data_IF_606242407294
#
_entry.id   IF_606242407294
#
_cell.length_a   1.000
_cell.length_b   1.000
_cell.length_c   1.000
_cell.angle_alpha   90.00
_cell.angle_beta   90.00
_cell.angle_gamma   90.00
#
_symmetry.space_group_name_H-M   'P 1'
#
loop_
_entity.id
_entity.type
_entity.pdbx_description
1 polymer ?
#
# COMPACT_ATOMS: atom_id res chain seq x y z
N UNK A 1 9.97 7.21 -9.57
CA UNK A 1 8.93 7.34 -10.35
C UNK A 1 8.59 5.89 -10.97
N UNK A 2 8.41 4.95 -10.70
CA UNK A 2 8.38 3.84 -11.79
C UNK A 2 7.44 3.88 -12.62
N UNK A 3 7.22 2.94 -13.93
CA UNK A 3 6.05 3.30 -14.73
C UNK A 3 4.12 2.92 -13.37
N UNK A 4 3.56 4.18 -14.01
CA UNK A 4 2.31 4.16 -13.03
C UNK A 4 1.41 2.82 -13.85
N UNK A 5 0.81 2.07 -13.19
CA UNK A 5 0.61 0.91 -13.45
C UNK A 5 -1.52 1.61 -13.93
N UNK A 6 -1.55 1.61 -14.96
CA UNK A 6 -3.34 1.97 -14.86
C UNK A 6 -3.67 0.55 -14.78
N UNK A 7 -4.27 -0.08 -14.19
CA UNK A 7 -5.26 -0.79 -14.19
C UNK A 7 -6.39 -0.76 -15.39
N UNK A 8 -6.45 -1.82 -16.27
CA UNK A 8 -7.87 -2.69 -16.69
C UNK A 8 -7.41 -3.80 -17.51
N UNK A 9 -8.02 -4.65 -17.65
CA UNK A 9 -7.79 -6.13 -18.62
C UNK A 9 -8.77 -5.97 -19.76
N UNK A 10 -8.87 -6.70 -20.50
CA UNK A 10 -9.26 -7.42 -21.90
C UNK A 10 -8.71 -7.39 -23.40
N UNK A 11 -8.81 -8.67 -23.01
CA UNK A 11 -8.41 -9.27 -24.07
C UNK A 11 -9.14 -9.00 -25.45
N UNK A 12 -8.04 -8.90 -26.61
CA UNK A 12 -8.71 -9.63 -27.81
C UNK A 12 -7.41 -9.78 -28.80
N UNK A 13 -6.97 -10.89 -29.40
CA UNK A 13 -5.99 -11.48 -30.34
C UNK A 13 -6.27 -10.56 -31.57
N UNK A 14 -5.03 -10.60 -32.61
CA UNK A 14 -4.56 -10.90 -34.59
C UNK A 14 -3.58 -10.83 -34.82
N UNK A 15 -2.77 -11.80 -35.00
CA UNK A 15 -1.86 -11.95 -35.69
C UNK A 15 -1.97 -11.86 -37.16
N UNK A 16 -0.88 -11.04 -37.54
CA UNK A 16 -0.93 -11.21 -39.13
C UNK A 16 0.42 -11.12 -39.65
N UNK A 17 0.79 -12.09 -39.58
CA UNK A 17 2.83 -12.58 -40.30
C UNK A 17 2.24 -12.15 -41.58
N UNK A 18 3.36 -11.83 -42.06
CA UNK A 18 3.87 -11.23 -43.61
C UNK A 18 5.65 -11.78 -43.53
N UNK A 19 6.31 -13.15 -43.65
CA UNK A 19 7.36 -13.43 -44.13
C UNK A 19 7.97 -12.43 -45.87
N UNK A 20 8.88 -12.19 -45.98
CA UNK A 20 9.69 -11.62 -47.05
C UNK A 20 10.64 -11.97 -47.23
N UNK A 21 11.36 -12.77 -47.40
CA UNK A 21 12.53 -13.08 -48.43
C UNK A 21 13.92 -12.15 -48.01
N UNK A 22 14.83 -12.54 -47.35
CA UNK A 22 16.40 -13.04 -47.71
C UNK A 22 16.65 -12.76 -49.54
N UNK A 23 17.73 -11.57 -49.79
CA UNK A 23 18.75 -11.95 -50.67
C UNK A 23 20.10 -11.69 -50.18
N UNK A 24 20.72 -12.34 -50.92
CA UNK A 24 22.32 -12.45 -51.03
C UNK A 24 22.68 -11.47 -51.86
N UNK A 25 24.08 -10.97 -50.93
CA UNK A 25 24.87 -9.83 -52.22
C UNK A 25 26.24 -9.99 -51.03
N UNK A 26 26.99 -10.75 -51.14
CA UNK A 26 28.49 -11.19 -50.73
C UNK A 26 29.48 -10.18 -51.77
N UNK A 27 30.33 -9.06 -51.26
CA UNK A 27 31.63 -9.05 -52.33
C UNK A 27 32.40 -8.03 -51.29
N UNK A 28 33.50 -8.67 -50.84
CA UNK A 28 34.62 -8.67 -50.21
C UNK A 28 35.37 -7.88 -50.47
N UNK A 29 36.39 -7.00 -50.15
CA UNK A 29 37.63 -6.39 -50.38
C UNK A 29 38.05 -5.21 -48.98
N UNK A 30 39.15 -5.53 -48.57
CA UNK A 30 40.42 -5.16 -47.43
C UNK A 30 40.72 -3.99 -47.41
N UNK A 31 40.67 -3.45 -46.05
CA UNK A 31 41.44 -2.75 -45.14
C UNK A 31 41.18 -2.67 -44.18
N UNK A 32 42.27 -2.91 -42.60
CA UNK A 32 42.80 -2.24 -41.29
C UNK A 32 41.73 -0.55 -41.21
N UNK A 33 41.13 -0.88 -40.00
CA UNK A 33 41.56 0.21 -39.26
C UNK A 33 40.45 -0.25 -37.52
N UNK A 34 41.12 -0.68 -36.44
CA UNK A 34 40.51 -0.78 -35.64
C UNK A 34 39.59 0.62 -35.28
N UNK A 35 38.35 0.56 -35.07
CA UNK A 35 37.41 1.38 -34.46
C UNK A 35 36.26 0.42 -34.13
N UNK A 36 36.45 0.04 -32.21
CA UNK A 36 35.25 -0.75 -32.13
C UNK A 36 33.98 0.63 -31.80
N UNK A 37 33.37 0.93 -32.97
CA UNK A 37 32.18 1.37 -32.81
C UNK A 37 31.35 1.00 -31.85
N UNK A 38 31.31 1.92 -30.40
CA UNK A 38 30.52 1.30 -29.27
C UNK A 38 29.24 1.44 -30.16
N UNK A 39 28.47 0.89 -29.51
CA UNK A 39 26.77 1.03 -29.60
C UNK A 39 26.75 2.21 -28.83
N UNK A 40 25.65 3.23 -29.29
CA UNK A 40 25.56 4.40 -28.38
C UNK A 40 24.85 3.80 -27.15
N UNK A 41 25.85 3.94 -26.15
CA UNK A 41 24.97 3.65 -24.87
C UNK A 41 23.51 4.53 -25.35
N UNK A 42 22.43 4.15 -24.19
CA UNK A 42 21.63 4.37 -23.96
C UNK A 42 21.09 5.11 -22.92
N UNK A 43 21.12 6.71 -23.21
CA UNK A 43 21.17 7.60 -22.34
C UNK A 43 19.91 8.25 -21.90
N UNK A 44 19.51 8.30 -20.65
CA UNK A 44 18.78 8.94 -20.06
C UNK A 44 18.39 10.49 -19.68
N UNK A 45 20.08 11.39 -20.30
CA UNK A 45 19.44 12.85 -20.27
C UNK A 45 19.98 13.19 -21.14
N UNK A 46 19.91 14.47 -21.83
CA UNK A 46 20.02 15.18 -23.10
C UNK A 46 21.90 15.57 -22.86
N UNK A 47 22.20 15.53 -21.32
CA UNK A 47 23.26 16.06 -20.97
C UNK A 47 24.89 15.26 -21.14
N UNK A 48 25.60 15.31 -21.48
CA UNK A 48 26.97 14.53 -21.87
C UNK A 48 27.70 14.33 -20.70
N UNK A 49 27.61 15.50 -19.81
CA UNK A 49 28.66 15.65 -18.54
C UNK A 49 27.67 15.89 -17.59
N UNK A 50 27.05 14.77 -16.64
CA UNK A 50 25.90 15.28 -15.87
C UNK A 50 26.56 15.80 -14.08
N UNK A 51 28.11 15.73 -14.51
CA UNK A 51 28.66 16.22 -13.11
C UNK A 51 28.51 17.70 -13.07
N UNK A 52 27.73 18.48 -14.16
CA UNK A 52 27.65 19.72 -14.02
C UNK A 52 26.33 20.28 -13.58
N UNK A 53 25.52 19.17 -13.37
CA UNK A 53 23.96 19.35 -13.08
C UNK A 53 23.35 19.31 -11.72
N UNK A 54 24.44 18.14 -11.56
CA UNK A 54 23.92 17.18 -9.88
C UNK A 54 25.52 16.73 -8.91
N UNK A 55 25.65 17.17 -7.78
CA UNK A 55 25.89 16.22 -6.93
C UNK A 55 25.43 15.17 -6.44
N UNK A 56 26.02 13.96 -6.75
CA UNK A 56 25.52 12.57 -6.31
C UNK A 56 25.96 12.16 -4.95
N UNK A 57 25.26 12.13 -4.35
CA UNK A 57 25.05 11.87 -2.68
C UNK A 57 26.08 10.39 -2.38
N UNK A 58 26.30 10.45 -1.00
CA UNK A 58 27.12 8.58 -1.06
C UNK A 58 25.84 7.57 -1.56
N UNK A 59 26.87 6.48 -1.96
CA UNK A 59 25.46 5.44 -3.05
C UNK A 59 26.25 4.00 -2.47
N UNK A 60 27.75 4.11 -2.27
CA UNK A 60 28.31 2.77 -2.37
C UNK A 60 28.59 2.78 -0.64
N UNK A 61 28.57 1.54 0.35
CA UNK A 61 28.88 1.57 1.61
C UNK A 61 27.80 1.62 2.43
N UNK A 62 26.52 2.29 1.80
CA UNK A 62 25.15 2.33 2.45
C UNK A 62 25.44 1.36 4.13
N UNK A 63 24.39 1.90 4.84
CA UNK A 63 23.98 0.79 6.00
C UNK A 63 22.61 0.82 5.88
N UNK A 64 21.98 -0.35 5.24
CA UNK A 64 20.58 -0.10 4.73
C UNK A 64 20.22 -1.70 5.72
N UNK A 65 18.89 -1.51 6.36
CA UNK A 65 18.40 -2.61 7.50
C UNK A 65 17.29 -3.58 6.26
N UNK A 66 17.33 -4.46 5.93
CA UNK A 66 16.13 -5.32 5.59
C UNK A 66 15.04 -6.17 6.76
N UNK A 67 14.20 -5.33 6.62
CA UNK A 67 13.23 -5.88 7.44
C UNK A 67 11.87 -7.08 7.09
N UNK A 68 12.25 -7.91 7.80
CA UNK A 68 11.50 -9.15 7.03
C UNK A 68 10.27 -9.80 8.01
N UNK A 69 9.01 -10.03 7.83
CA UNK A 69 7.99 -10.31 8.80
C UNK A 69 8.26 -11.82 8.33
N UNK A 70 8.03 -12.34 9.56
CA UNK A 70 8.35 -14.12 9.57
C UNK A 70 6.96 -14.46 9.71
N UNK A 71 6.56 -15.30 8.83
CA UNK A 71 5.24 -16.21 8.27
C UNK A 71 5.20 -17.24 10.01
N UNK A 72 3.97 -16.88 10.34
CA UNK A 72 3.33 -17.76 11.59
C UNK A 72 2.53 -19.17 10.71
N UNK A 73 2.11 -19.76 11.43
CA UNK A 73 1.20 -20.40 11.64
C UNK A 73 0.22 -20.17 11.27
N UNK A 74 0.03 -19.08 12.19
CA UNK A 74 -1.96 -18.43 12.13
C UNK A 74 -2.00 -17.92 10.26
N UNK A 75 -0.89 -17.36 10.18
CA UNK A 75 -0.97 -16.36 9.13
C UNK A 75 -1.21 -17.30 7.95
N UNK A 76 -0.64 -18.44 7.87
CA UNK A 76 -1.05 -20.36 6.98
C UNK A 76 -2.30 -20.24 7.29
N UNK A 77 -2.97 -20.06 7.86
CA UNK A 77 -3.77 -20.68 8.68
C UNK A 77 -5.30 -20.16 8.18
N UNK A 78 -5.02 -18.36 8.43
CA UNK A 78 -6.14 -17.52 7.81
C UNK A 78 -5.34 -17.30 5.80
N UNK A 79 -4.90 -17.33 5.49
CA UNK A 79 -5.06 -17.72 4.15
C UNK A 79 -5.74 -19.09 3.79
N UNK A 80 -5.73 -19.75 3.87
CA UNK A 80 -6.07 -21.04 3.99
C UNK A 80 -7.75 -20.98 4.39
N UNK A 81 -8.37 -20.02 5.25
CA UNK A 81 -9.42 -19.42 5.54
C UNK A 81 -9.83 -18.68 5.00
N UNK A 82 -9.24 -18.08 3.86
CA UNK A 82 -9.89 -16.99 3.42
C UNK A 82 -9.90 -17.68 1.87
N UNK A 83 -8.86 -19.00 1.40
CA UNK A 83 -9.28 -20.04 0.49
C UNK A 83 -10.76 -20.61 0.73
N UNK A 84 -10.66 -21.22 1.65
CA UNK A 84 -12.02 -21.58 1.86
C UNK A 84 -13.23 -21.25 1.66
N UNK A 85 -13.26 -20.01 2.29
CA UNK A 85 -14.42 -18.85 1.83
C UNK A 85 -14.91 -18.92 0.07
N UNK A 86 -13.64 -18.49 -0.18
CA UNK A 86 -13.69 -18.30 -1.46
C UNK A 86 -14.10 -19.14 -2.32
N UNK A 87 -14.21 -20.38 -1.99
CA UNK A 87 -14.88 -21.27 -2.84
C UNK A 87 -16.02 -22.11 -1.47
N UNK A 88 -15.91 -21.23 -0.99
CA UNK A 88 -17.87 -21.72 -0.29
C UNK A 88 -18.97 -22.15 -1.11
N UNK A 89 -19.92 -22.47 -0.50
CA UNK A 89 -21.29 -23.65 -0.99
C UNK A 89 -22.23 -22.32 -0.63
N UNK A 90 -23.24 -22.37 -1.91
CA UNK A 90 -24.30 -21.57 -1.59
C UNK A 90 -25.45 -22.74 -0.89
N UNK A 91 -25.62 -21.66 0.19
CA UNK A 91 -26.66 -22.55 1.38
C UNK A 91 -28.00 -22.26 0.98
N UNK A 92 -29.25 -23.19 0.55
CA UNK A 92 -30.19 -22.82 0.02
C UNK A 92 -31.52 -23.46 1.00
N UNK A 93 -31.20 -24.57 1.98
CA UNK A 93 -31.78 -25.42 2.74
C UNK A 93 -31.09 -25.06 4.17
N UNK A 94 -30.91 -24.22 4.88
CA UNK A 94 -30.18 -24.12 6.31
C UNK A 94 -30.64 -22.57 6.51
N UNK A 95 -29.96 -22.42 8.10
CA UNK A 95 -30.10 -21.13 8.58
C UNK A 95 -28.70 -20.93 8.82
N UNK A 96 -27.62 -19.65 8.81
CA UNK A 96 -26.82 -19.08 8.85
C UNK A 96 -25.76 -19.62 10.03
N UNK A 97 -24.90 -19.65 10.43
CA UNK A 97 -24.12 -19.93 11.45
C UNK A 97 -22.87 -19.32 11.01
N UNK A 98 -21.91 -19.36 12.18
CA UNK A 98 -20.69 -18.58 12.25
C UNK A 98 -19.76 -19.17 11.16
N UNK A 99 -18.83 -18.06 10.77
CA UNK A 99 -18.36 -18.61 9.28
C UNK A 99 -18.98 -18.57 7.83
N UNK A 100 -20.00 -18.67 8.27
CA UNK A 100 -20.96 -17.90 6.83
C UNK A 100 -20.80 -16.94 6.27
N UNK A 101 -20.57 -16.51 4.91
CA UNK A 101 -20.65 -15.53 4.25
C UNK A 101 -21.65 -14.90 3.64
N UNK A 102 -22.74 -13.81 4.17
CA UNK A 102 -24.10 -13.63 3.84
C UNK A 102 -23.67 -12.49 2.96
N UNK A 103 -24.76 -12.23 2.23
CA UNK A 103 -25.41 -11.07 1.40
C UNK A 103 -26.43 -10.39 2.25
N UNK A 104 -26.59 -9.26 2.30
CA UNK A 104 -27.84 -8.73 3.16
C UNK A 104 -28.15 -7.69 2.86
N UNK A 105 -29.45 -7.22 2.44
CA UNK A 105 -29.75 -5.81 2.75
C UNK A 105 -30.28 -4.90 4.63
N UNK A 106 -29.61 -4.13 4.24
CA UNK A 106 -30.16 -3.62 5.40
C UNK A 106 -30.45 -2.11 5.46
N UNK A 107 -31.59 -1.70 6.55
CA UNK A 107 -31.97 -0.47 6.89
C UNK A 107 -31.76 -0.24 7.70
N UNK A 108 -30.36 0.98 8.43
CA UNK A 108 -30.49 1.18 9.77
C UNK A 108 -31.27 3.16 10.19
N UNK A 109 -32.00 2.79 11.52
CA UNK A 109 -32.99 3.66 11.79
C UNK A 109 -33.40 4.51 13.19
N UNK A 110 -32.36 5.71 13.68
CA UNK A 110 -32.05 6.25 14.90
C UNK A 110 -33.85 6.98 15.31
N UNK A 111 -34.74 7.00 16.43
CA UNK A 111 -35.78 7.74 16.19
C UNK A 111 -36.64 7.35 15.24
N UNK A 112 -36.84 6.37 14.66
CA UNK A 112 -37.12 6.26 13.44
C UNK A 112 -37.21 6.98 12.02
N UNK A 113 -36.18 7.34 11.99
CA UNK A 113 -35.25 8.11 10.90
C UNK A 113 -34.13 7.57 9.84
N UNK A 114 -34.11 7.18 8.78
CA UNK A 114 -32.63 6.46 8.21
C UNK A 114 -31.69 7.87 8.80
N UNK A 115 -30.76 7.25 8.61
CA UNK A 115 -29.56 8.42 8.42
C UNK A 115 -28.56 7.94 7.54
N UNK A 116 -27.16 9.35 6.95
CA UNK A 116 -26.37 8.39 6.13
C UNK A 116 -25.57 7.50 6.21
N UNK A 117 -25.05 6.67 5.37
CA UNK A 117 -24.33 5.39 5.37
C UNK A 117 -24.67 4.64 6.60
N UNK A 118 -26.62 4.57 7.21
CA UNK A 118 -27.22 3.97 7.79
C UNK A 118 -27.27 2.49 7.37
N UNK A 119 -27.46 2.50 5.72
CA UNK A 119 -28.15 1.74 4.66
C UNK A 119 -27.82 1.11 3.62
N UNK A 120 -27.21 -0.42 3.29
CA UNK A 120 -26.76 -0.92 2.31
C UNK A 120 -27.56 -1.82 1.35
N UNK A 121 -27.50 -2.36 0.68
CA UNK A 121 -28.10 -2.86 -0.61
C UNK A 121 -27.10 -4.55 -0.81
N UNK A 122 -27.28 -5.54 -0.90
CA UNK A 122 -26.15 -6.72 -1.65
C UNK A 122 -24.88 -6.37 -0.53
N UNK A 123 -24.75 -5.81 0.58
CA UNK A 123 -24.14 -5.95 1.30
C UNK A 123 -23.60 -7.24 1.79
N UNK A 124 -21.72 -7.74 1.09
CA UNK A 124 -21.47 -9.17 1.73
C UNK A 124 -20.73 -8.91 3.54
N UNK A 125 -20.83 -9.64 3.92
CA UNK A 125 -19.77 -10.06 5.15
C UNK A 125 -19.64 -11.07 5.91
N UNK A 126 -18.62 -11.36 6.50
CA UNK A 126 -18.30 -13.08 6.95
C UNK A 126 -18.90 -13.02 8.30
N UNK A 127 -19.43 -13.93 9.03
CA UNK A 127 -19.92 -13.60 10.63
C UNK A 127 -19.08 -14.44 11.52
N UNK A 128 -18.65 -13.66 11.86
CA UNK A 128 -17.85 -13.79 13.30
C UNK A 128 -16.57 -13.32 13.18
N UNK A 129 -16.53 -12.12 12.25
CA UNK A 129 -15.10 -11.49 11.85
C UNK A 129 -15.02 -9.79 12.40
N UNK A 130 -16.52 -9.79 13.02
CA UNK A 130 -16.60 -8.46 13.67
C UNK A 130 -16.56 -7.05 12.50
N UNK A 131 -16.37 -7.15 11.64
CA UNK A 131 -17.02 -5.96 10.78
C UNK A 131 -17.75 -4.95 10.84
N UNK A 132 -18.89 -5.26 11.86
CA UNK A 132 -20.17 -4.47 12.26
C UNK A 132 -20.17 -4.45 13.90
N UNK A 133 -20.96 -3.44 14.29
CA UNK A 133 -21.28 -2.95 15.27
C UNK A 133 -22.09 -4.34 16.29
N UNK A 134 -21.08 -4.38 17.30
CA UNK A 134 -21.17 -5.42 18.41
C UNK A 134 -22.99 -5.73 18.46
N UNK A 135 -23.06 -6.93 18.04
CA UNK A 135 -24.69 -7.69 18.35
C UNK A 135 -25.13 -7.68 16.92
N UNK A 136 -24.65 -7.22 16.28
CA UNK A 136 -25.21 -6.90 14.53
C UNK A 136 -24.91 -8.56 14.04
N UNK A 137 -23.78 -8.93 13.86
CA UNK A 137 -23.66 -10.65 13.34
C UNK A 137 -24.65 -11.54 14.19
N UNK A 138 -24.59 -11.45 15.02
CA UNK A 138 -25.18 -11.94 16.22
C UNK A 138 -26.73 -12.38 15.96
N UNK A 139 -27.07 -11.34 15.91
CA UNK A 139 -28.96 -11.18 14.84
C UNK A 139 -28.84 -11.62 13.63
N UNK A 140 -27.94 -12.16 12.89
CA UNK A 140 -28.27 -12.57 11.74
C UNK A 140 -28.04 -14.26 12.29
N UNK A 141 -27.51 -14.73 13.03
CA UNK A 141 -27.13 -16.10 13.08
C UNK A 141 -28.65 -16.60 13.48
N UNK A 142 -28.51 -18.08 12.55
CA UNK A 142 -30.19 -18.62 12.63
C UNK A 142 -31.26 -17.91 11.85
N UNK A 143 -30.67 -17.11 11.00
CA UNK A 143 -31.85 -16.28 9.89
C UNK A 143 -31.90 -17.34 8.30
N UNK A 144 -33.00 -17.20 8.30
CA UNK A 144 -33.31 -18.37 6.51
C UNK A 144 -33.05 -17.39 5.52
N UNK A 145 -33.00 -17.87 4.37
CA UNK A 145 -32.33 -17.20 2.93
C UNK A 145 -33.74 -16.23 2.53
N UNK A 146 -34.10 -15.18 2.43
CA UNK A 146 -35.59 -14.18 2.40
C UNK A 146 -35.77 -13.65 3.58
N UNK A 147 -35.21 -14.15 4.63
CA UNK A 147 -35.84 -13.72 6.16
C UNK A 147 -35.27 -12.07 6.13
N UNK A 148 -36.40 -11.52 6.93
CA UNK A 148 -35.89 -10.03 7.41
C UNK A 148 -35.97 -10.11 9.28
N UNK A 149 -35.07 -9.53 10.08
CA UNK A 149 -35.30 -9.20 11.02
C UNK A 149 -35.15 -8.03 11.59
N UNK A 150 -35.46 -7.69 12.58
CA UNK A 150 -35.21 -6.15 13.19
C UNK A 150 -34.20 -6.36 14.55
N UNK A 151 -33.42 -5.69 14.45
CA UNK A 151 -31.90 -5.62 15.12
C UNK A 151 -31.96 -4.61 16.21
N UNK A 152 -31.79 -4.21 17.17
CA UNK A 152 -32.31 -3.28 18.59
C UNK A 152 -30.84 -3.44 18.68
N UNK A 153 -29.95 -2.30 18.25
CA UNK A 153 -28.22 -2.70 19.16
C UNK A 153 -28.29 -0.79 19.31
N UNK A 154 -27.04 -0.62 19.90
CA UNK A 154 -26.92 0.78 20.03
C UNK A 154 -24.71 0.59 19.50
N UNK A 155 -24.89 2.29 19.18
CA UNK A 155 -23.52 2.78 18.63
C UNK A 155 -22.53 1.99 19.55
N UNK A 156 -21.24 2.15 19.42
CA UNK A 156 -20.31 2.13 20.61
C UNK A 156 -20.05 3.81 20.76
N UNK A 157 -19.82 4.26 22.28
CA UNK A 157 -19.55 5.54 22.05
C UNK A 157 -18.21 6.07 21.63
N UNK A 158 -17.63 4.93 21.31
CA UNK A 158 -15.98 5.66 20.31
C UNK A 158 -16.55 5.58 18.92
N UNK A 159 -17.55 5.25 18.17
CA UNK A 159 -17.99 5.52 16.89
C UNK A 159 -17.21 6.44 16.34
N UNK A 160 -16.52 6.18 15.24
CA UNK A 160 -15.89 7.19 14.50
C UNK A 160 -16.85 8.40 13.69
N UNK A 161 -18.33 8.03 13.86
CA UNK A 161 -19.24 9.20 13.32
C UNK A 161 -19.71 9.45 14.45
N UNK A 162 -19.43 10.50 15.30
CA UNK A 162 -19.43 11.41 16.39
C UNK A 162 -21.27 11.73 16.64
N UNK A 163 -22.20 12.07 15.34
CA UNK A 163 -23.16 12.22 14.82
C UNK A 163 -24.44 10.93 15.57
N UNK A 164 -23.47 9.64 15.81
CA UNK A 164 -24.45 8.35 15.93
C UNK A 164 -23.96 7.63 17.52
N UNK A 165 -22.63 8.29 17.69
CA UNK A 165 -21.80 7.31 18.37
C UNK A 165 -23.25 7.27 19.66
N UNK A 166 -23.01 6.03 20.51
CA UNK A 166 -23.99 5.98 21.79
C UNK A 166 -25.60 6.21 21.65
N UNK A 167 -25.66 6.25 20.16
CA UNK A 167 -26.88 6.21 20.24
C UNK A 167 -28.35 4.97 19.86
N UNK A 168 -29.20 4.53 20.56
CA UNK A 168 -30.03 3.19 20.00
C UNK A 168 -29.66 3.35 18.46
N UNK A 169 -29.81 2.06 17.92
CA UNK A 169 -30.30 2.23 16.49
C UNK A 169 -31.49 1.03 16.25
N UNK A 170 -32.13 1.05 14.99
CA UNK A 170 -32.67 -0.48 14.95
C UNK A 170 -32.27 -0.57 13.34
N UNK A 171 -32.20 -1.52 13.30
CA UNK A 171 -31.28 -2.46 11.68
C UNK A 171 -32.18 -2.85 11.33
N UNK A 172 -33.03 -2.69 9.96
CA UNK A 172 -34.03 -3.73 9.58
C UNK A 172 -32.93 -4.43 8.66
N UNK A 173 -32.99 -5.86 8.58
CA UNK A 173 -31.82 -6.49 8.16
C UNK A 173 -32.76 -7.93 7.16
N UNK A 174 -32.00 -7.96 5.77
CA UNK A 174 -32.82 -8.87 5.48
C UNK A 174 -31.59 -9.91 4.46
N UNK A 175 -31.48 -10.94 4.86
CA UNK A 175 -30.63 -11.82 4.04
C UNK A 175 -31.05 -12.55 2.61
N UNK A 176 -30.78 -12.00 1.97
CA UNK A 176 -30.33 -12.38 0.58
C UNK A 176 -29.71 -14.43 0.16
N UNK A 177 -28.65 -13.82 0.25
CA UNK A 177 -28.39 -15.42 0.01
C UNK A 177 -27.06 -15.57 0.90
N UNK A 178 -26.38 -17.04 1.84
CA UNK A 178 -25.25 -17.21 2.03
C UNK A 178 -24.36 -18.25 1.54
N UNK A 179 -23.13 -18.45 1.59
CA UNK A 179 -22.48 -19.47 1.43
C UNK A 179 -21.87 -19.78 2.85
N UNK A 180 -21.84 -21.36 2.79
CA UNK A 180 -20.66 -21.68 4.01
C UNK A 180 -18.88 -22.54 3.14
N UNK A 181 -18.34 -21.84 3.79
CA UNK A 181 -16.93 -22.11 3.68
C UNK A 181 -16.73 -23.48 3.49
N UNK A 182 -16.25 -24.46 2.86
CA UNK A 182 -15.91 -25.50 2.49
C UNK A 182 -14.86 -25.90 3.64
N UNK A 183 -15.10 -27.08 4.05
CA UNK A 183 -13.91 -28.01 4.96
C UNK A 183 -12.18 -27.85 4.24
N UNK A 184 -11.75 -27.80 5.07
CA UNK A 184 -10.40 -28.04 4.55
C UNK A 184 -10.34 -29.97 4.71
N UNK A 185 -9.63 -30.55 3.73
CA UNK A 185 -9.56 -32.15 3.72
C UNK A 185 -8.92 -32.25 2.46
N UNK A 186 -8.09 -33.79 2.26
CA UNK A 186 -7.44 -33.69 0.95
C UNK A 186 -8.36 -33.92 -0.31
N UNK A 187 -9.69 -34.21 -0.18
CA UNK A 187 -10.56 -34.30 -1.19
C UNK A 187 -10.70 -32.86 -1.70
N UNK A 188 -11.26 -31.84 -1.37
CA UNK A 188 -10.71 -30.70 -1.26
C UNK A 188 -9.75 -30.20 -1.77
N UNK A 189 -8.81 -30.04 -0.80
CA UNK A 189 -7.21 -29.82 -1.81
C UNK A 189 -6.84 -30.21 -3.44
N UNK A 190 -7.18 -31.64 -3.65
CA UNK A 190 -7.07 -32.27 -4.70
C UNK A 190 -7.85 -31.65 -5.67
N UNK A 191 -9.32 -31.14 -5.28
CA UNK A 191 -10.66 -30.49 -6.22
C UNK A 191 -9.95 -29.36 -6.71
N UNK A 192 -9.08 -28.27 -6.23
CA UNK A 192 -9.43 -26.71 -5.83
C UNK A 192 -7.43 -26.49 -6.17
N UNK A 193 -6.93 -27.64 -6.22
CA UNK A 193 -5.37 -26.92 -5.63
C UNK A 193 -4.85 -27.28 -7.10
N UNK A 194 -3.42 -27.51 -7.30
CA UNK A 194 -2.47 -28.21 -7.76
C UNK A 194 -1.83 -29.14 -7.28
N UNK A 195 -2.07 -29.23 -5.55
CA UNK A 195 -1.63 -30.32 -4.21
C UNK A 195 -2.89 -31.11 -4.17
N UNK A 196 -2.11 -32.62 -3.25
CA UNK A 196 -2.92 -33.56 -3.22
C UNK A 196 -3.61 -33.68 -1.86
N UNK A 197 -2.55 -33.19 -0.75
CA UNK A 197 -3.09 -33.17 0.89
C UNK A 197 -3.06 -32.08 1.24
N UNK A 198 -3.43 -31.80 2.60
CA UNK A 198 -3.55 -30.75 3.25
C UNK A 198 -1.95 -29.88 3.51
N UNK A 199 -1.43 -31.08 3.81
CA UNK A 199 0.37 -30.91 4.06
C UNK A 199 1.12 -30.25 2.93
N UNK A 200 0.25 -30.78 1.76
CA UNK A 200 1.03 -30.03 0.66
C UNK A 200 0.80 -28.81 0.54
N UNK A 201 -0.31 -28.55 0.40
CA UNK A 201 -1.18 -27.22 0.64
C UNK A 201 -0.57 -26.38 1.36
N UNK A 202 -0.72 -26.39 2.64
CA UNK A 202 -0.03 -26.05 3.75
C UNK A 202 1.75 -25.33 3.99
N UNK A 203 2.52 -26.11 3.37
CA UNK A 203 3.91 -26.23 2.60
C UNK A 203 3.80 -25.45 1.67
N UNK A 204 2.92 -25.04 0.76
CA UNK A 204 2.77 -24.16 -0.25
C UNK A 204 2.29 -22.79 -0.09
N UNK A 205 1.09 -22.43 0.35
CA UNK A 205 0.60 -21.63 1.11
C UNK A 205 1.71 -20.89 1.83
N UNK A 206 2.69 -21.45 2.87
CA UNK A 206 3.55 -20.79 3.83
C UNK A 206 4.99 -20.65 2.84
N UNK A 207 5.03 -21.10 2.15
CA UNK A 207 6.08 -20.77 0.92
C UNK A 207 6.22 -19.44 -0.27
N UNK A 208 4.67 -19.63 0.23
CA UNK A 208 4.31 -18.43 -1.11
C UNK A 208 4.27 -17.52 -0.07
N UNK A 209 3.65 -17.17 1.00
CA UNK A 209 3.73 -15.78 2.19
C UNK A 209 5.47 -15.51 2.21
N UNK A 210 6.16 -16.43 2.55
CA UNK A 210 7.67 -15.88 3.00
C UNK A 210 8.45 -15.69 1.52
N UNK A 211 7.47 -16.00 0.71
CA UNK A 211 8.37 -15.35 -0.97
C UNK A 211 7.82 -13.66 -0.96
N UNK A 212 5.80 -13.68 -0.56
CA UNK A 212 5.76 -12.46 -0.55
C UNK A 212 6.51 -11.68 0.55
N UNK A 213 7.02 -11.86 1.18
CA UNK A 213 7.32 -11.22 2.57
C UNK A 213 9.16 -10.93 2.29
N UNK A 214 9.13 -11.81 1.70
CA UNK A 214 11.07 -11.48 1.05
C UNK A 214 10.45 -10.73 0.03
N UNK A 215 9.86 -10.43 -1.05
CA UNK A 215 9.65 -9.27 -2.09
C UNK A 215 9.15 -8.26 -1.27
N UNK A 216 8.66 -8.21 -0.14
CA UNK A 216 8.01 -6.41 0.11
C UNK A 216 9.45 -6.32 0.79
N UNK A 217 9.91 -7.03 1.92
CA UNK A 217 11.25 -6.40 2.36
C UNK A 217 12.58 -6.26 1.44
N UNK A 218 12.69 -6.65 0.42
CA UNK A 218 13.15 -6.17 -0.81
C UNK A 218 12.91 -5.00 -1.53
N UNK A 219 11.87 -4.81 -2.21
CA UNK A 219 11.37 -3.46 -2.20
C UNK A 219 11.30 -2.35 -1.68
N UNK A 220 11.45 -2.56 -0.50
CA UNK A 220 11.39 -1.34 0.85
C UNK A 220 13.32 -1.28 0.91
N UNK A 221 13.97 -2.41 0.86
CA UNK A 221 14.83 -1.58 0.67
C UNK A 221 15.93 -1.31 -0.35
N UNK A 222 15.61 -1.71 -1.42
CA UNK A 222 15.79 -0.99 -2.83
C UNK A 222 15.16 0.31 -2.75
N UNK A 223 13.91 0.89 -2.35
CA UNK A 223 13.25 1.85 -1.88
C UNK A 223 13.97 2.78 -0.98
N UNK A 224 14.22 2.11 0.24
CA UNK A 224 15.42 3.01 1.14
C UNK A 224 16.95 2.93 0.89
N UNK A 225 17.19 2.46 -0.28
CA UNK A 225 18.36 2.97 -1.06
C UNK A 225 18.25 3.74 -1.54
N UNK A 226 17.76 3.68 -2.67
CA UNK A 226 17.54 5.03 -3.33
C UNK A 226 16.83 6.22 -2.58
N UNK A 227 15.89 6.18 -1.67
CA UNK A 227 15.41 7.69 -1.26
C UNK A 227 16.96 8.05 0.12
N UNK A 228 18.02 7.38 0.09
CA UNK A 228 19.44 7.75 0.88
C UNK A 228 20.07 8.82 -0.20
N UNK A 229 20.17 7.68 -1.34
CA UNK A 229 20.79 8.31 -2.56
C UNK A 229 20.01 9.91 -2.60
N UNK A 230 19.28 9.71 -3.23
CA UNK A 230 18.42 10.84 -3.57
C UNK A 230 18.51 11.96 -2.08
N UNK A 231 18.17 11.96 -1.26
CA UNK A 231 18.16 12.79 -0.31
C UNK A 231 19.54 13.44 0.09
N UNK A 232 20.45 12.92 -0.37
CA UNK A 232 22.20 13.04 -0.35
C UNK A 232 22.37 13.67 -1.59
N UNK A 233 21.56 13.69 -2.47
CA UNK A 233 22.51 14.41 -3.95
C UNK A 233 21.49 16.18 -4.39
N UNK A 234 22.23 16.61 -4.46
CA UNK A 234 21.79 18.05 -4.62
C UNK A 234 22.00 18.57 -6.39
N UNK A 235 20.77 18.68 -6.81
CA UNK A 235 20.62 19.05 -7.85
C UNK A 235 21.40 20.76 -8.12
N UNK A 236 22.07 21.47 -9.14
CA UNK A 236 22.70 22.27 -9.24
C UNK A 236 21.95 23.10 -10.34
N UNK A 237 21.42 22.31 -11.63
CA UNK A 237 20.73 22.94 -12.18
C UNK A 237 20.12 22.00 -12.59
N UNK A 238 18.93 22.09 -13.49
CA UNK A 238 17.88 21.33 -14.41
C UNK A 238 17.83 21.32 -15.85
N UNK A 239 18.47 20.58 -17.16
CA UNK A 239 18.73 20.53 -18.46
C UNK A 239 17.23 20.47 -18.89
N UNK A 240 17.01 22.04 -19.04
CA UNK A 240 15.93 22.71 -20.06
C UNK A 240 14.88 21.91 -21.10
N UNK A 241 15.81 21.03 -21.81
CA UNK A 241 15.61 20.14 -22.50
C UNK A 241 14.79 18.85 -22.69
N UNK A 242 15.65 18.59 -20.86
CA UNK A 242 15.14 17.46 -20.46
C UNK A 242 13.79 17.26 -19.46
N UNK A 243 13.56 18.52 -18.89
CA UNK A 243 12.44 18.81 -18.20
C UNK A 243 11.11 19.49 -19.08
N UNK A 244 11.26 20.12 -20.11
CA UNK A 244 10.18 20.40 -20.93
C UNK A 244 9.81 18.93 -21.67
N UNK A 245 10.89 18.03 -21.89
CA UNK A 245 10.25 16.59 -22.33
C UNK A 245 8.99 15.86 -21.59
N UNK A 246 9.79 16.35 -20.05
CA UNK A 246 9.25 15.05 -18.83
C UNK A 246 7.77 15.79 -18.80
N UNK A 247 7.80 17.15 -18.87
CA UNK A 247 6.45 18.23 -18.53
C UNK A 247 5.86 17.29 -19.49
N UNK A 248 6.19 17.43 -20.78
CA UNK A 248 5.35 17.17 -22.14
C UNK A 248 4.39 15.58 -22.10
N UNK A 249 5.50 14.33 -21.42
CA UNK A 249 5.25 13.07 -21.38
C UNK A 249 4.55 13.15 -20.22
N UNK A 250 4.52 13.75 -19.10
CA UNK A 250 3.52 13.86 -18.26
C UNK A 250 2.34 14.23 -18.07
N UNK A 251 2.11 15.43 -18.98
CA UNK A 251 0.85 16.13 -19.48
C UNK A 251 0.09 14.66 -20.71
N UNK A 252 1.07 14.11 -21.09
CA UNK A 252 0.35 13.22 -22.19
C UNK A 252 -0.05 11.91 -21.74
N UNK A 253 0.62 11.79 -20.48
CA UNK A 253 0.16 10.61 -19.67
C UNK A 253 -1.28 10.99 -19.19
N UNK A 254 -1.47 12.25 -18.40
CA UNK A 254 -2.47 12.30 -17.67
C UNK A 254 -3.73 12.88 -18.80
N UNK A 255 -3.59 13.45 -20.37
CA UNK A 255 -4.57 13.31 -20.85
C UNK A 255 -4.99 11.75 -21.50
N UNK A 256 -4.22 10.78 -21.60
CA UNK A 256 -4.91 9.42 -21.97
C UNK A 256 -5.72 8.78 -20.82
N UNK A 257 -5.33 9.59 -19.58
CA UNK A 257 -5.81 8.72 -18.73
C UNK A 257 -7.44 9.29 -18.54
N UNK A 258 -7.36 10.91 -18.37
CA UNK A 258 -8.52 11.27 -18.70
C UNK A 258 -9.01 11.02 -19.85
N UNK A 259 -9.31 10.81 -20.81
CA UNK A 259 -9.62 10.26 -21.81
C UNK A 259 -10.27 8.84 -21.78
N UNK A 260 -9.89 8.22 -21.14
CA UNK A 260 -10.17 6.72 -20.82
C UNK A 260 -11.35 6.50 -19.94
N UNK A 261 -10.87 7.66 -19.29
CA UNK A 261 -12.01 7.72 -17.82
C UNK A 261 -12.91 8.55 -18.37
N UNK A 262 -13.10 8.89 -20.23
CA UNK A 262 -14.23 10.01 -20.71
C UNK A 262 -14.77 11.28 -20.02
N UNK A 263 -13.53 11.55 -19.69
CA UNK A 263 -14.22 13.39 -19.10
C UNK A 263 -13.53 13.88 -19.81
N UNK A 264 -13.88 15.22 -19.15
CA UNK A 264 -12.97 16.79 -19.88
C UNK A 264 -11.81 16.72 -18.84
N UNK A 265 -10.54 17.29 -19.28
CA UNK A 265 -9.24 17.93 -18.44
C UNK A 265 -9.83 18.37 -17.42
N UNK A 266 -10.81 19.57 -17.69
CA UNK A 266 -11.49 20.41 -17.20
C UNK A 266 -12.15 19.95 -15.78
N UNK A 267 -13.16 18.71 -15.82
CA UNK A 267 -13.65 17.88 -15.03
C UNK A 267 -12.91 17.60 -14.03
N UNK A 268 -11.50 16.82 -14.65
CA UNK A 268 -10.74 15.63 -13.82
C UNK A 268 -10.30 16.62 -12.69
N UNK A 269 -9.67 17.95 -13.39
CA UNK A 269 -9.33 19.37 -12.47
C UNK A 269 -9.82 19.28 -10.96
N UNK A 270 -11.30 19.99 -11.79
CA UNK A 270 -12.56 20.22 -10.64
C UNK A 270 -12.79 19.10 -9.77
N UNK A 271 -12.78 17.98 -10.46
CA UNK A 271 -12.69 17.11 -9.43
C UNK A 271 -11.84 16.52 -7.93
N UNK A 272 -10.62 16.78 -8.45
CA UNK A 272 -9.22 17.00 -7.68
C UNK A 272 -9.17 18.16 -6.56
N UNK A 273 -10.26 19.06 -6.80
CA UNK A 273 -9.89 20.65 -6.12
C UNK A 273 -8.86 21.16 -6.88
N UNK A 274 -8.30 21.25 -8.19
CA UNK A 274 -7.24 21.81 -8.78
C UNK A 274 -7.47 22.79 -9.83
N UNK A 275 -6.82 23.90 -9.82
CA UNK A 275 -7.19 24.67 -10.76
C UNK A 275 -5.88 24.61 -11.65
N UNK A 276 -6.14 25.24 -13.17
CA UNK A 276 -5.05 24.78 -14.34
C UNK A 276 -3.39 25.34 -13.90
N UNK A 277 -3.39 26.57 -13.10
CA UNK A 277 -2.30 26.82 -12.48
C UNK A 277 -1.73 26.18 -11.67
N UNK A 278 -2.31 25.60 -10.71
CA UNK A 278 -2.63 24.61 -9.47
C UNK A 278 -1.62 23.02 -10.61
N UNK A 279 -2.54 22.90 -11.76
CA UNK A 279 -1.92 21.44 -13.08
C UNK A 279 -0.51 21.67 -13.54
N UNK A 280 -0.10 23.22 -13.96
CA UNK A 280 0.86 23.31 -14.14
C UNK A 280 2.30 23.57 -13.52
N UNK A 281 1.88 23.56 -12.25
CA UNK A 281 3.23 24.00 -11.09
C UNK A 281 3.23 21.91 -11.30
N UNK A 282 2.72 21.26 -10.34
CA UNK A 282 2.45 19.77 -10.68
C UNK A 282 2.61 19.65 -11.31
N UNK A 283 3.08 19.90 -12.58
CA UNK A 283 3.27 19.05 -14.21
C UNK A 283 5.21 19.68 -14.27
N UNK A 284 5.13 20.76 -13.34
CA UNK A 284 6.70 20.93 -13.09
C UNK A 284 7.56 20.51 -12.54
N UNK A 285 6.58 20.68 -11.20
CA UNK A 285 7.78 20.01 -10.15
C UNK A 285 7.70 17.85 -10.20
N UNK A 286 7.16 17.49 -10.91
CA UNK A 286 6.92 16.16 -11.12
C UNK A 286 8.03 15.78 -12.31
N UNK A 287 8.17 16.65 -13.38
CA UNK A 287 9.16 16.71 -14.65
C UNK A 287 10.86 17.37 -13.70
N UNK A 288 10.80 18.48 -12.91
CA UNK A 288 12.03 18.75 -12.17
C UNK A 288 12.56 17.27 -11.47
N UNK A 289 11.46 16.50 -10.42
CA UNK A 289 12.01 15.42 -9.68
C UNK A 289 12.40 14.14 -10.64
N UNK A 290 11.73 13.86 -11.83
CA UNK A 290 11.78 12.87 -12.53
C UNK A 290 13.35 13.44 -12.98
N UNK A 291 13.69 14.12 -13.58
CA UNK A 291 14.83 14.70 -13.90
C UNK A 291 15.76 14.95 -13.10
N UNK A 292 15.89 14.82 -12.33
CA UNK A 292 17.05 14.83 -11.03
C UNK A 292 17.25 13.63 -10.92
N UNK A 293 15.97 12.52 -10.68
CA UNK A 293 16.16 11.02 -10.76
C UNK A 293 17.29 10.75 -11.81
N UNK A 294 16.78 10.72 -13.39
CA UNK A 294 17.26 10.83 -14.03
C UNK A 294 19.24 11.08 -14.34
N UNK A 295 19.24 12.48 -13.89
CA UNK A 295 20.87 12.82 -13.65
C UNK A 295 21.66 12.15 -12.72
N UNK A 296 20.69 11.87 -11.44
CA UNK A 296 21.44 10.58 -10.65
C UNK A 296 21.69 9.43 -11.06
N UNK A 297 20.86 8.87 -11.80
CA UNK A 297 20.93 7.25 -11.97
C UNK A 297 21.87 7.78 -13.47
N UNK A 298 22.07 8.06 -14.39
CA UNK A 298 23.09 8.32 -15.61
C UNK A 298 24.55 8.56 -14.55
N UNK A 299 24.28 9.66 -13.59
CA UNK A 299 25.83 9.46 -13.24
C UNK A 299 26.26 8.80 -12.49
N UNK A 300 25.95 7.85 -11.92
CA UNK A 300 25.62 6.41 -11.37
C UNK A 300 26.47 5.38 -12.29
N UNK A 301 25.32 5.32 -13.15
CA UNK A 301 25.59 4.45 -14.79
C UNK A 301 26.65 4.84 -15.40
N UNK A 302 27.18 6.04 -15.14
CA UNK A 302 28.47 6.93 -16.15
C UNK A 302 30.03 6.44 -15.26
N UNK A 303 29.78 6.70 -13.88
CA UNK A 303 30.99 6.57 -12.96
C UNK A 303 31.00 4.77 -12.47
N UNK A 304 30.23 4.12 -12.72
CA UNK A 304 30.56 2.90 -12.49
C UNK A 304 30.71 1.94 -14.32
N UNK A 305 30.33 2.14 -15.14
CA UNK A 305 30.03 2.10 -16.29
C UNK A 305 28.98 0.98 -16.25
N UNK A 306 27.99 1.17 -15.65
CA UNK A 306 26.84 0.47 -15.78
C UNK A 306 26.14 0.57 -17.01
N UNK A 307 25.15 -0.13 -17.54
CA UNK A 307 24.99 -0.38 -18.92
C UNK A 307 23.32 -0.95 -19.43
N UNK A 308 22.38 -0.87 -20.24
CA UNK A 308 21.02 -1.54 -20.53
C UNK A 308 21.20 -2.74 -21.42
N UNK A 309 22.83 -3.12 -21.58
CA UNK A 309 22.88 -4.34 -22.71
C UNK A 309 24.03 -4.94 -22.27
N UNK A 310 24.44 -5.29 -20.84
CA UNK A 310 24.90 -6.38 -20.36
C UNK A 310 24.09 -7.22 -19.70
N UNK A 311 25.04 -8.46 -19.74
CA UNK A 311 24.34 -9.75 -19.50
C UNK A 311 23.31 -9.86 -18.21
N UNK A 312 23.18 -8.52 -17.28
CA UNK A 312 22.61 -8.55 -15.95
C UNK A 312 21.16 -8.32 -15.80
N UNK A 313 20.90 -7.28 -17.10
CA UNK A 313 19.96 -7.11 -17.73
C UNK A 313 18.75 -7.75 -18.42
N UNK A 314 18.83 -8.78 -18.65
CA UNK A 314 17.75 -9.90 -19.00
C UNK A 314 17.14 -10.38 -17.43
N UNK A 315 17.44 -10.11 -16.63
CA UNK A 315 17.31 -10.44 -15.00
C UNK A 315 16.01 -9.07 -14.87
N UNK A 316 16.48 -8.43 -14.87
CA UNK A 316 16.29 -6.97 -14.48
C UNK A 316 14.98 -6.51 -15.21
N UNK A 317 14.70 -7.21 -17.08
CA UNK A 317 13.75 -7.20 -18.07
C UNK A 317 12.87 -8.17 -17.26
N UNK A 318 12.84 -9.61 -16.90
CA UNK A 318 12.24 -10.64 -16.63
C UNK A 318 11.42 -9.92 -15.41
N UNK A 319 11.92 -9.49 -14.13
CA UNK A 319 11.53 -8.44 -13.23
C UNK A 319 10.74 -7.59 -13.65
N UNK A 320 10.91 -6.83 -14.52
CA UNK A 320 9.90 -5.49 -14.61
C UNK A 320 8.67 -6.20 -15.56
N UNK A 321 9.27 -7.17 -16.62
CA UNK A 321 7.86 -7.69 -17.45
C UNK A 321 7.09 -8.51 -16.00
N UNK A 322 7.23 -9.18 -15.43
CA UNK A 322 6.25 -9.73 -14.28
C UNK A 322 5.74 -8.52 -13.28
N UNK A 323 6.67 -7.59 -13.30
CA UNK A 323 5.80 -6.60 -12.14
C UNK A 323 4.71 -5.93 -12.53
N UNK A 324 4.91 -5.70 -14.31
CA UNK A 324 3.88 -5.02 -14.91
C UNK A 324 2.58 -5.81 -16.08
N UNK A 325 2.99 -6.97 -15.64
CA UNK A 325 2.23 -8.09 -16.01
C UNK A 325 2.15 -8.45 -17.70
N UNK A 326 3.18 -8.19 -18.09
CA UNK A 326 3.60 -8.23 -19.52
C UNK A 326 4.20 -9.41 -20.17
N UNK A 327 4.25 -9.72 -21.14
CA UNK A 327 4.47 -11.14 -21.94
C UNK A 327 5.62 -10.71 -22.72
N UNK A 328 5.89 -9.16 -22.80
CA UNK A 328 7.40 -8.98 -23.59
C UNK A 328 7.49 -7.70 -23.70
N UNK A 329 9.05 -7.59 -23.87
CA UNK A 329 9.18 -5.86 -23.52
C UNK A 329 9.11 -5.16 -24.77
N UNK A 330 8.95 -5.71 -25.96
CA UNK A 330 8.50 -4.91 -27.29
C UNK A 330 6.88 -4.24 -26.91
N UNK A 331 5.57 -4.97 -25.94
CA UNK A 331 4.60 -5.02 -25.49
C UNK A 331 4.64 -3.52 -24.03
N UNK A 332 5.67 -3.58 -23.58
CA UNK A 332 5.83 -2.96 -22.79
C UNK A 332 6.47 -1.73 -23.46
N UNK A 333 7.05 -1.56 -24.03
CA UNK A 333 7.46 -0.72 -24.72
C UNK A 333 6.67 0.35 -25.82
N UNK A 334 5.72 -0.49 -26.57
CA UNK A 334 4.42 -0.10 -27.31
C UNK A 334 3.50 0.71 -26.33
N UNK A 335 3.10 0.36 -25.09
CA UNK A 335 2.89 0.92 -24.38
C UNK A 335 3.15 2.20 -23.86
N UNK A 336 4.07 1.94 -22.96
CA UNK A 336 4.73 3.18 -22.37
C UNK A 336 5.76 4.29 -23.34
N UNK A 337 6.44 3.78 -23.51
CA UNK A 337 7.41 3.97 -24.86
C UNK A 337 8.75 3.71 -24.36
N UNK A 338 9.63 3.74 -25.09
CA UNK A 338 11.18 3.19 -25.07
C UNK A 338 12.29 3.51 -23.79
N UNK A 339 11.52 5.29 -23.73
CA UNK A 339 12.50 5.81 -23.02
C UNK A 339 12.16 5.24 -21.39
N UNK A 340 10.76 5.72 -21.30
CA UNK A 340 10.22 5.39 -19.92
C UNK A 340 10.53 3.94 -19.39
N UNK A 341 10.63 2.90 -20.08
CA UNK A 341 10.91 1.63 -20.13
C UNK A 341 12.68 1.88 -19.87
N UNK A 342 13.43 2.20 -20.37
CA UNK A 342 14.27 2.48 -20.08
C UNK A 342 14.84 3.02 -19.12
N UNK A 343 14.01 4.09 -18.72
CA UNK A 343 14.46 4.90 -17.13
C UNK A 343 14.11 4.23 -16.22
N UNK A 344 13.22 3.30 -16.64
CA UNK A 344 12.76 1.96 -15.31
C UNK A 344 13.89 1.41 -15.35
N UNK A 345 14.35 0.68 -16.23
CA UNK A 345 14.65 -0.36 -16.06
C UNK A 345 16.31 0.09 -15.61
N UNK A 346 16.60 1.35 -15.87
CA UNK A 346 18.04 1.88 -14.94
C UNK A 346 17.70 2.11 -13.87
N UNK A 347 16.73 2.84 -13.52
CA UNK A 347 16.66 2.73 -12.06
C UNK A 347 16.91 1.68 -11.14
N UNK A 348 15.91 0.56 -11.73
CA UNK A 348 16.19 -1.16 -11.02
C UNK A 348 17.49 -1.49 -10.83
N UNK A 349 18.45 -1.03 -12.14
CA UNK A 349 19.84 -1.37 -12.50
C UNK A 349 20.97 -0.52 -11.58
N UNK A 350 20.37 0.45 -11.10
CA UNK A 350 21.17 1.28 -10.24
C UNK A 350 20.54 1.20 -8.60
N UNK A 351 19.52 0.99 -8.44
CA UNK A 351 19.05 0.38 -6.64
C UNK A 351 19.67 -1.02 -6.62
N UNK A 352 19.80 -1.81 -7.68
CA UNK A 352 20.15 -3.32 -7.49
C UNK A 352 22.03 -3.24 -7.29
N UNK A 353 22.66 -1.68 -7.97
CA UNK A 353 24.26 -1.62 -7.40
C UNK A 353 23.83 -1.07 -6.57
N UNK A 354 23.65 -0.10 -5.67
CA UNK A 354 23.23 0.37 -4.61
C UNK A 354 23.48 -0.64 -3.83
N UNK A 355 22.28 -1.30 -3.35
CA UNK A 355 22.39 -2.32 -2.34
C UNK A 355 23.34 -3.12 -2.40
N UNK A 356 23.83 -3.57 -3.98
CA UNK A 356 25.24 -4.64 -3.73
C UNK A 356 26.48 -4.27 -3.13
N UNK A 357 25.94 -2.87 -3.42
CA UNK A 357 27.94 -2.35 -2.82
C UNK A 357 26.89 -1.75 -0.96
N UNK A 358 25.85 -2.01 -0.43
CA UNK A 358 25.72 -1.81 0.81
C UNK A 358 26.02 -2.97 1.80
N UNK A 359 25.98 -2.49 3.33
CA UNK A 359 25.70 -3.47 4.26
C UNK A 359 24.69 -3.28 4.93
N UNK A 360 23.97 -4.54 4.46
CA UNK A 360 22.52 -4.92 4.78
C UNK A 360 22.73 -5.92 5.68
N UNK A 361 21.66 -5.46 6.94
CA UNK A 361 21.76 -5.91 7.71
C UNK A 361 20.28 -6.18 7.99
N UNK A 362 20.19 -7.50 8.48
CA UNK A 362 18.71 -8.42 8.39
C UNK A 362 18.16 -8.38 9.82
N UNK A 363 17.14 -7.77 9.55
CA UNK A 363 15.96 -7.50 10.96
C UNK A 363 14.76 -8.32 10.76
N UNK A 364 14.25 -9.23 11.49
CA UNK A 364 13.12 -9.88 11.83
C UNK A 364 12.57 -8.45 12.71
N UNK A 365 11.41 -8.27 11.96
CA UNK A 365 10.28 -7.58 12.96
C UNK A 365 8.99 -8.75 12.98
N UNK A 366 8.55 -8.58 14.50
CA UNK A 366 7.09 -9.02 14.59
C UNK A 366 6.23 -7.96 14.33
N UNK A 367 5.16 -8.60 14.30
CA UNK A 367 3.82 -8.04 13.83
C UNK A 367 3.43 -6.54 15.29
N UNK A 368 4.21 -7.12 16.32
CA UNK A 368 3.85 -5.79 17.24
C UNK A 368 5.28 -4.95 17.05
N UNK A 369 6.37 -5.16 15.99
CA UNK A 369 7.02 -3.92 15.66
C UNK A 369 6.71 -3.61 14.63
N UNK A 370 5.82 -3.52 13.74
CA UNK A 370 5.28 -2.82 12.46
C UNK A 370 3.97 -2.11 12.57
N UNK A 371 3.42 -2.38 13.67
CA UNK A 371 1.94 -1.78 14.37
C UNK A 371 2.74 -0.43 15.39
N UNK A 372 3.94 -0.29 15.26
CA UNK A 372 4.46 0.84 16.09
C UNK A 372 5.52 1.69 14.94
N UNK A 373 5.87 1.30 14.01
CA UNK A 373 6.50 2.05 12.95
C UNK A 373 5.49 3.06 11.72
N UNK A 374 4.25 2.80 12.12
CA UNK A 374 3.21 3.45 11.04
C UNK A 374 2.31 4.76 12.26
N UNK A 375 2.76 4.29 13.98
CA UNK A 375 2.52 5.21 14.43
C UNK A 375 3.29 6.65 14.32
N UNK A 376 2.87 7.92 13.51
CA UNK A 376 3.52 9.11 13.59
C UNK A 376 3.79 9.35 14.89
N UNK A 377 5.28 9.96 14.99
CA UNK A 377 5.91 10.53 16.24
C UNK A 377 5.85 11.85 16.19
N UNK A 378 4.74 12.79 15.53
CA UNK A 378 4.23 14.19 16.06
C UNK A 378 3.19 14.07 17.00
N UNK A 379 3.12 13.70 17.86
CA UNK A 379 2.50 13.87 18.97
C UNK A 379 2.88 14.21 20.55
N UNK A 380 4.38 14.81 20.59
CA UNK A 380 4.41 15.01 21.52
C UNK A 380 3.25 16.57 21.89
N UNK A 381 2.47 16.03 23.30
CA UNK A 381 1.85 16.64 23.72
C UNK A 381 2.38 18.05 25.22
N UNK A 382 2.93 18.82 24.47
CA UNK A 382 3.46 19.59 25.00
C UNK A 382 2.94 20.07 26.09
N UNK A 383 2.42 19.13 27.56
CA UNK A 383 1.87 19.59 28.77
C UNK A 383 3.15 19.69 29.88
N UNK A 384 3.76 21.16 30.34
CA UNK A 384 4.39 21.63 31.50
C UNK A 384 3.27 21.33 32.53
N UNK A 385 4.01 20.56 33.52
CA UNK A 385 3.78 20.65 34.75
C UNK A 385 5.27 20.65 35.72
N UNK A 386 5.82 21.70 36.52
CA UNK A 386 6.90 21.24 36.99
C UNK A 386 6.74 21.34 38.42
N UNK A 387 8.11 20.23 38.78
CA UNK A 387 9.07 19.59 39.90
C UNK A 387 8.07 19.78 41.45
N UNK A 388 7.95 18.28 41.71
CA UNK A 388 7.86 18.45 43.19
C UNK A 388 8.94 17.40 43.52
N UNK A 389 10.22 18.14 44.31
CA UNK A 389 11.45 17.01 44.73
C UNK A 389 10.77 15.75 46.08
N UNK A 390 11.54 14.79 45.83
CA UNK A 390 10.92 13.31 46.79
C UNK A 390 12.73 13.59 47.40
N UNK A 391 12.71 13.92 48.74
CA UNK A 391 14.07 13.15 49.00
C UNK A 391 13.37 12.72 50.24
N UNK A 392 13.25 10.91 50.34
CA UNK A 392 13.67 10.92 51.50
C UNK A 392 14.90 10.88 52.65
N UNK A 393 14.39 10.92 53.34
CA UNK A 393 15.71 10.70 55.06
C UNK A 393 14.95 10.65 56.07
N UNK A 394 15.05 9.72 56.39
CA UNK A 394 15.00 8.25 57.96
C UNK A 394 15.27 9.38 59.32
N UNK A 395 13.77 9.22 59.88
CA UNK A 395 14.13 8.96 61.41
C UNK A 395 14.18 9.63 62.81
N UNK A 396 14.01 9.28 63.25
CA UNK A 396 13.69 9.65 65.44
C UNK A 396 12.98 11.27 65.17
N UNK A 397 11.93 11.15 66.22
CA UNK A 397 12.25 10.81 67.53
C UNK A 397 10.97 11.24 68.51
N UNK A 398 10.14 11.10 69.30
CA UNK A 398 9.27 11.54 70.81
C UNK A 398 8.31 12.93 69.96
N UNK A 399 7.16 13.29 71.04
CA UNK A 399 6.69 12.85 72.19
C UNK A 399 5.09 13.50 72.39
N UNK A 400 4.35 12.79 73.09
CA UNK A 400 2.80 13.32 73.61
C UNK A 400 2.00 14.42 72.88
N UNK A 401 1.05 13.40 73.45
CA UNK A 401 -0.12 14.45 74.49
C UNK A 401 -0.92 15.05 73.33
N UNK A 402 -2.45 15.00 73.54
CA UNK A 402 -3.23 14.56 74.63
C UNK A 402 -4.81 15.10 74.14
N UNK A 403 -5.32 13.99 74.63
CA UNK A 403 -6.95 14.35 74.89
C UNK A 403 -7.88 15.62 74.02
N UNK A 404 -9.08 14.72 73.68
CA UNK A 404 -10.10 14.96 73.93
C UNK A 404 -10.73 16.29 74.04
N UNK A 405 -12.54 16.40 73.70
CA UNK A 405 -13.68 15.69 74.09
C UNK A 405 -14.48 16.56 73.20
N UNK A 406 -15.99 15.77 72.99
CA UNK A 406 -17.15 16.71 73.30
C UNK A 406 -17.93 17.79 73.11
N UNK A 407 -18.75 18.13 72.66
CA UNK A 407 -20.11 17.59 71.92
C UNK A 407 -21.00 19.11 71.23
N UNK A 408 -21.61 18.57 70.74
CA UNK A 408 -23.06 18.44 71.17
C UNK A 408 -23.79 20.08 70.87
N UNK A 409 -24.76 20.25 69.66
CA UNK A 409 -26.17 20.76 69.47
C UNK A 409 -25.99 22.24 69.95
N UNK A 410 -27.15 22.83 68.73
CA UNK A 410 -28.75 22.84 68.51
C UNK A 410 -28.70 24.00 67.44
N UNK A 411 -29.51 23.11 66.85
CA UNK A 411 -31.03 23.97 66.50
C UNK A 411 -31.08 25.60 66.46
N UNK A 412 -31.50 26.27 65.32
CA UNK A 412 -32.88 26.65 65.27
C UNK A 412 -32.70 27.32 63.58
N UNK A 413 -34.09 27.34 62.70
CA UNK A 413 -34.66 27.73 62.21
C UNK A 413 -34.31 29.33 61.90
N UNK A 414 -34.93 30.19 60.78
CA UNK A 414 -35.70 30.15 60.17
C UNK A 414 -35.56 31.45 58.84
N UNK A 415 -36.56 31.57 58.18
CA UNK A 415 -36.87 31.54 57.10
C UNK A 415 -37.24 32.92 56.92
N UNK A 416 -36.26 34.05 55.96
CA UNK A 416 -36.76 35.62 55.45
C UNK A 416 -36.31 35.47 54.16
N UNK A 417 -37.22 35.17 53.06
CA UNK A 417 -37.61 35.82 51.89
C UNK A 417 -37.30 37.51 51.92
N UNK A 418 -36.52 37.37 50.53
CA UNK A 418 -37.13 38.30 49.75
C UNK A 418 -35.86 39.09 48.55
N UNK A 419 -36.76 39.21 47.01
CA UNK A 419 -36.15 39.90 45.98
C UNK A 419 -34.81 41.07 46.06
N UNK A 420 -34.44 40.52 45.03
CA UNK A 420 -33.93 41.70 44.10
C UNK A 420 -33.13 40.97 42.64
#
# INVERSE_FOLDING_TARGET
MALSATACGGSDTKETKTETTQDTGDKKDSASSDKKTSASAVRLVSVSDVSKYVTIGEYKGLTLDRSSVTVTDDDVQAEIDYNLEENGTEVNDGTVEEGDSVTINFTGTIDGKEFDGGSAEDYDLVIGEGGMIDGFEDGIIGMKKGETKELDLTFPDDYYEESVAGKPVVFKVTLQKFTRPSELNDEWVAANTEYKTVDEYRAAVKKELEENETKSADYDLYSNAWSEVLANSEVKEYPEEDVDKAVEAYKKLNENYVKEAGMEMSDFLKAQGMSEEDYEEDCQQYAESKVEQNLIVQGIMDAEGLSLDDDDIQTLKDELLSEYGYESFDQLVAYYGEQEVNESLALMRVERFIVDNATVNETSATEADVANEDADPESEDTGVDAAEDTIEDNASEEDSSDTAEESEETASEDDVANEG
#
